data_IF_581978598547
#
_entry.id   IF_581978598547
#
_cell.length_a   1.000
_cell.length_b   1.000
_cell.length_c   1.000
_cell.angle_alpha   90.00
_cell.angle_beta   90.00
_cell.angle_gamma   90.00
#
_symmetry.space_group_name_H-M   'P 1'
#
loop_
_entity.id
_entity.type
_entity.pdbx_description
1 polymer ?
#
# COMPACT_ATOMS: atom_id res chain seq x y z
N UNK A 1 4.95 18.70 -32.01
CA UNK A 1 5.44 17.59 -31.47
C UNK A 1 4.51 17.20 -30.57
N UNK A 2 3.33 16.35 -30.23
CA UNK A 2 2.41 15.66 -29.61
C UNK A 2 2.81 15.06 -28.24
N UNK A 3 2.62 15.88 -27.17
CA UNK A 3 2.41 15.39 -25.67
C UNK A 3 1.74 14.37 -25.55
N UNK A 4 2.17 13.52 -25.41
CA UNK A 4 0.50 12.43 -24.87
C UNK A 4 0.61 12.37 -23.46
N UNK A 5 -0.29 12.95 -22.36
CA UNK A 5 -1.04 12.90 -21.37
C UNK A 5 -0.56 11.16 -21.08
N UNK A 6 0.44 10.96 -20.12
CA UNK A 6 0.87 9.70 -19.54
C UNK A 6 -0.57 9.74 -18.65
N UNK A 7 -1.74 8.81 -18.96
CA UNK A 7 -2.64 8.55 -17.76
C UNK A 7 -1.69 7.50 -16.84
N UNK A 8 -1.26 8.56 -15.74
CA UNK A 8 -1.17 8.44 -14.40
C UNK A 8 -2.63 7.68 -13.65
N UNK A 9 -3.09 6.45 -14.15
CA UNK A 9 -3.98 5.52 -13.35
C UNK A 9 -3.51 5.52 -11.91
N UNK A 10 -3.28 6.98 -11.28
CA UNK A 10 -3.80 6.52 -9.94
C UNK A 10 -4.66 6.12 -9.34
N UNK A 11 -4.30 4.98 -8.73
CA UNK A 11 -4.67 3.84 -8.21
C UNK A 11 -5.17 4.79 -6.76
N UNK A 12 -7.31 5.06 -6.27
CA UNK A 12 -7.06 5.30 -5.18
C UNK A 12 -6.77 5.03 -4.04
N UNK A 13 -5.87 5.35 -3.92
CA UNK A 13 -5.19 5.16 -2.12
C UNK A 13 -5.25 6.12 -0.92
N UNK A 14 -6.00 5.46 -0.10
CA UNK A 14 -6.43 6.58 0.91
C UNK A 14 -5.09 6.64 1.83
N UNK A 15 -4.86 7.94 2.25
CA UNK A 15 -3.72 8.46 3.38
C UNK A 15 -4.15 8.58 4.58
N UNK A 16 -3.55 7.76 5.60
CA UNK A 16 -3.44 7.74 7.07
C UNK A 16 -2.79 8.60 7.53
N UNK A 17 -2.59 8.69 8.95
CA UNK A 17 -1.57 9.77 9.82
C UNK A 17 -1.85 8.22 10.96
N UNK A 18 -0.55 7.41 11.21
CA UNK A 18 0.13 6.73 11.63
C UNK A 18 0.61 7.16 13.05
N UNK A 19 0.43 7.12 14.46
CA UNK A 19 1.02 7.16 15.51
C UNK A 19 1.51 6.34 15.97
N UNK A 20 3.31 5.46 15.87
CA UNK A 20 3.28 4.44 16.52
C UNK A 20 4.83 4.62 17.78
N UNK A 21 5.04 4.20 18.51
CA UNK A 21 6.34 4.64 19.03
C UNK A 21 7.59 4.58 18.57
N UNK A 22 8.68 5.13 19.00
CA UNK A 22 9.98 4.86 18.56
C UNK A 22 10.17 3.71 18.10
N UNK A 23 10.70 2.93 19.38
CA UNK A 23 10.30 0.93 19.72
C UNK A 23 10.19 0.52 18.69
N UNK A 24 8.14 0.51 18.09
CA UNK A 24 7.68 0.16 17.32
C UNK A 24 8.34 0.47 15.97
N UNK A 25 9.10 1.51 15.18
CA UNK A 25 9.47 2.18 14.10
C UNK A 25 10.86 1.80 14.11
N UNK A 26 11.67 1.13 15.11
CA UNK A 26 12.67 0.42 15.24
C UNK A 26 12.57 -0.49 15.08
N UNK A 27 11.72 -1.73 15.18
CA UNK A 27 11.29 -3.34 14.96
C UNK A 27 10.77 -2.87 13.66
N UNK A 28 9.70 -2.15 13.16
CA UNK A 28 9.89 -2.35 11.61
C UNK A 28 10.85 -1.95 10.41
N UNK A 29 12.07 -0.76 10.94
CA UNK A 29 12.58 -0.99 10.00
C UNK A 29 13.78 -2.24 10.13
N UNK A 30 14.10 -2.85 11.30
CA UNK A 30 15.06 -4.24 11.52
C UNK A 30 14.12 -5.31 11.02
N UNK A 31 12.70 -5.43 11.29
CA UNK A 31 11.75 -6.57 10.12
C UNK A 31 12.65 -6.45 8.63
N UNK A 32 11.96 -5.22 8.02
CA UNK A 32 12.23 -4.72 6.76
C UNK A 32 13.45 -5.31 6.27
N UNK A 33 14.80 -5.04 6.84
CA UNK A 33 15.91 -4.91 6.30
C UNK A 33 16.61 -6.57 6.39
N UNK A 34 15.79 -7.32 7.16
CA UNK A 34 16.02 -8.67 6.50
C UNK A 34 15.53 -9.19 5.45
N UNK A 35 14.62 -8.76 4.49
CA UNK A 35 13.85 -8.79 3.76
C UNK A 35 14.64 -8.69 2.71
N UNK A 36 14.69 -9.52 1.29
CA UNK A 36 15.76 -9.66 0.13
C UNK A 36 14.99 -8.36 -0.60
N UNK A 37 15.74 -7.06 -0.61
CA UNK A 37 15.25 -6.02 -1.59
C UNK A 37 15.16 -4.54 -0.49
N UNK A 38 15.30 -3.58 -1.54
CA UNK A 38 14.73 -1.87 -0.41
C UNK A 38 13.24 -1.95 -0.63
N UNK A 39 12.63 -2.49 0.65
CA UNK A 39 11.17 -2.19 1.00
C UNK A 39 10.90 -1.14 1.48
N UNK A 40 9.97 -0.31 1.64
CA UNK A 40 9.95 1.04 1.93
C UNK A 40 9.23 0.58 3.22
N UNK A 41 8.82 1.43 4.82
CA UNK A 41 8.30 1.49 5.49
C UNK A 41 6.70 1.34 5.46
N UNK A 42 6.34 2.51 4.35
CA UNK A 42 4.54 2.07 4.04
C UNK A 42 4.41 0.94 3.04
N UNK A 43 4.92 0.51 2.21
CA UNK A 43 5.32 -0.88 1.91
C UNK A 43 5.33 -1.97 2.98
N UNK A 44 5.85 -2.08 3.73
CA UNK A 44 6.29 -3.27 4.19
C UNK A 44 4.71 -3.00 5.43
N UNK A 45 4.28 -1.95 6.04
CA UNK A 45 3.01 -1.80 6.64
C UNK A 45 2.21 -2.43 6.07
N UNK A 46 1.97 -1.81 4.73
CA UNK A 46 0.52 -2.60 4.03
C UNK A 46 1.05 -4.00 4.03
N UNK A 47 1.78 -4.63 3.20
CA UNK A 47 1.69 -5.41 3.04
C UNK A 47 1.73 -6.85 4.50
N UNK A 48 2.32 -6.48 5.76
CA UNK A 48 1.98 -6.65 7.20
C UNK A 48 0.15 -6.53 7.40
N UNK A 49 -0.33 -5.45 7.09
CA UNK A 49 -1.99 -5.55 7.44
C UNK A 49 -2.77 -6.32 5.97
N UNK A 50 -2.34 -6.17 5.10
CA UNK A 50 -3.18 -7.33 3.73
C UNK A 50 -2.89 -9.00 4.55
N UNK A 51 -1.36 -9.38 5.04
CA UNK A 51 -1.15 -10.91 5.51
C UNK A 51 -1.90 -10.70 6.84
N UNK A 52 -2.43 -9.70 8.07
CA UNK A 52 -2.69 -10.29 9.17
C UNK A 52 -4.17 -9.92 8.68
N UNK A 53 -5.06 -9.28 7.66
CA UNK A 53 -6.55 -9.78 7.39
C UNK A 53 -6.72 -11.19 6.93
N UNK A 54 -5.78 -10.80 5.69
CA UNK A 54 -6.02 -12.80 5.19
C UNK A 54 -6.55 -13.79 6.50
N UNK A 55 -5.06 -13.45 7.09
CA UNK A 55 -5.09 -14.82 8.79
C UNK A 55 -6.15 -14.96 9.58
N UNK A 56 -6.92 -13.51 9.38
CA UNK A 56 -8.03 -13.61 10.05
C UNK A 56 -9.32 -14.22 8.79
N UNK A 57 -8.96 -14.44 8.11
CA UNK A 57 -10.21 -14.88 6.81
C UNK A 57 -11.05 -13.03 6.97
N UNK A 58 -10.27 -11.92 6.71
CA UNK A 58 -10.97 -10.75 6.39
C UNK A 58 -11.16 -10.45 5.22
N UNK A 59 -11.94 -10.45 4.14
CA UNK A 59 -11.71 -10.15 2.87
C UNK A 59 -11.74 -9.02 2.48
N UNK A 60 -11.33 -8.36 1.82
CA UNK A 60 -10.73 -6.53 1.45
C UNK A 60 -11.44 -6.63 0.40
N UNK A 61 -12.72 -6.13 -0.01
CA UNK A 61 -13.41 -6.02 -1.43
C UNK A 61 -12.08 -5.17 -2.05
N UNK A 62 -11.71 -5.12 -2.86
CA UNK A 62 -10.72 -4.76 -4.44
C UNK A 62 -11.58 -3.82 -4.67
N UNK A 63 -11.60 -2.41 -4.50
CA UNK A 63 -12.71 -1.82 -5.04
C UNK A 63 -11.68 -1.29 -6.61
N UNK A 64 -12.22 -2.08 -7.93
CA UNK A 64 -11.67 -2.08 -9.26
C UNK A 64 -12.40 -0.95 -9.70
N UNK A 65 -12.91 0.22 -9.06
CA UNK A 65 -13.19 1.41 -9.93
C UNK A 65 -13.07 1.47 -10.92
N UNK A 66 -13.51 0.22 -11.85
CA UNK A 66 -13.21 0.07 -13.47
C UNK A 66 -15.00 0.79 -14.32
N UNK A 67 -15.04 2.06 -14.97
CA UNK A 67 -15.64 2.16 -16.07
C UNK A 67 -17.26 2.18 -15.86
N UNK A 68 -17.22 2.89 -15.20
CA UNK A 68 -18.80 4.44 -16.09
C UNK A 68 -17.81 5.08 -17.23
N UNK A 69 -17.26 4.46 -18.54
CA UNK A 69 -17.28 6.31 -19.83
C UNK A 69 -19.08 5.73 -19.60
N UNK A 70 -19.13 7.05 -19.48
CA UNK A 70 -20.45 7.96 -20.44
C UNK A 70 -20.41 7.59 -21.96
N UNK A 71 -21.57 6.88 -22.47
CA UNK A 71 -22.06 7.02 -23.63
C UNK A 71 -22.51 7.70 -24.22
#
# INVERSE_FOLDING_TARGET
MTDSPKSHAIRELDRINLRLSSAMFGAIDNARSMRPGNVSRNTWIAEAIEEKLARDDVQVERQDSDRKRHA
#
